data_IF_108776743126
#
_entry.id   IF_108776743126
#
_cell.length_a   1.000
_cell.length_b   1.000
_cell.length_c   1.000
_cell.angle_alpha   90.00
_cell.angle_beta   90.00
_cell.angle_gamma   90.00
#
_symmetry.space_group_name_H-M   'P 1'
#
loop_
_entity.id
_entity.type
_entity.pdbx_description
1 polymer ?
#
# COMPACT_ATOMS: atom_id res chain seq x y z
N UNK A 1 -22.51 -15.64 -57.44
CA UNK A 1 -21.97 -14.11 -56.74
C UNK A 1 -21.74 -14.67 -55.40
N UNK A 2 -20.08 -14.77 -54.53
CA UNK A 2 -19.99 -15.15 -53.60
C UNK A 2 -20.14 -13.91 -52.92
N UNK A 3 -21.13 -13.15 -51.78
CA UNK A 3 -21.06 -11.86 -50.80
C UNK A 3 -19.73 -12.47 -49.97
N UNK A 4 -18.59 -11.55 -49.78
CA UNK A 4 -17.87 -11.22 -48.96
C UNK A 4 -18.22 -10.62 -48.08
N UNK A 5 -18.57 -11.54 -46.83
CA UNK A 5 -18.64 -10.68 -44.98
C UNK A 5 -17.27 -10.12 -45.16
N UNK A 6 -17.17 -8.80 -44.93
CA UNK A 6 -16.46 -7.94 -44.50
C UNK A 6 -16.45 -8.44 -42.64
N UNK A 7 -15.82 -9.39 -42.07
CA UNK A 7 -15.42 -8.76 -40.62
C UNK A 7 -15.37 -7.77 -40.15
N UNK A 8 -16.17 -6.90 -39.49
CA UNK A 8 -15.87 -5.86 -38.85
C UNK A 8 -14.82 -6.19 -37.64
N UNK A 9 -13.75 -5.31 -37.62
CA UNK A 9 -12.78 -5.54 -36.86
C UNK A 9 -12.79 -4.86 -35.73
N UNK A 10 -13.45 -5.89 -34.58
CA UNK A 10 -13.47 -4.68 -32.73
C UNK A 10 -12.80 -3.81 -32.86
N UNK A 11 -12.72 -2.32 -32.77
CA UNK A 11 -11.91 -1.43 -32.00
C UNK A 11 -11.39 -2.66 -30.73
N UNK A 12 -10.13 -2.40 -30.62
CA UNK A 12 -9.44 -2.90 -28.90
C UNK A 12 -10.42 -1.97 -27.83
N UNK A 13 -11.19 -2.78 -27.49
CA UNK A 13 -11.83 -1.99 -25.92
C UNK A 13 -10.89 -0.82 -25.22
N UNK A 14 -10.94 0.38 -24.60
CA UNK A 14 -10.60 1.17 -24.65
C UNK A 14 -10.40 1.03 -23.00
N UNK A 15 -8.66 0.59 -22.69
CA UNK A 15 -8.56 0.44 -21.32
C UNK A 15 -9.60 0.96 -20.56
N UNK A 16 -9.41 -0.07 -19.47
CA UNK A 16 -9.88 0.96 -18.25
C UNK A 16 -8.88 1.40 -17.33
N UNK A 17 -7.29 1.07 -17.27
CA UNK A 17 -6.35 1.33 -16.22
C UNK A 17 -5.99 2.70 -16.99
N UNK A 18 -5.86 3.87 -16.29
CA UNK A 18 -5.33 5.08 -15.98
C UNK A 18 -4.48 5.33 -15.13
N UNK A 19 -3.20 4.75 -15.84
CA UNK A 19 -1.65 4.66 -15.24
C UNK A 19 -1.35 6.36 -14.97
N UNK A 20 -1.01 6.74 -13.63
CA UNK A 20 -0.63 8.06 -13.35
C UNK A 20 0.77 7.73 -13.92
N UNK A 21 1.77 7.33 -14.44
CA UNK A 21 3.38 7.70 -14.79
C UNK A 21 4.48 7.52 -13.65
N UNK A 22 3.39 7.42 -12.26
CA UNK A 22 4.67 7.11 -11.10
C UNK A 22 5.37 6.24 -10.98
N UNK A 23 6.28 5.86 -10.88
CA UNK A 23 7.25 4.61 -11.11
C UNK A 23 7.48 4.11 -9.56
N UNK A 24 8.16 3.18 -9.16
CA UNK A 24 9.05 2.67 -7.70
C UNK A 24 9.81 2.90 -7.17
N UNK A 25 10.36 4.30 -7.58
CA UNK A 25 10.94 5.18 -7.06
C UNK A 25 10.49 6.24 -6.09
N UNK A 26 9.60 6.19 -5.58
CA UNK A 26 8.95 6.87 -4.90
C UNK A 26 8.35 6.12 -3.79
N UNK A 27 8.37 5.19 -3.92
CA UNK A 27 7.82 4.03 -2.19
C UNK A 27 9.06 4.50 -0.98
N UNK A 28 8.66 3.95 -0.39
CA UNK A 28 9.49 4.07 1.20
C UNK A 28 10.01 3.02 1.42
N UNK A 29 9.74 1.84 0.52
CA UNK A 29 10.44 0.69 0.75
C UNK A 29 10.36 -0.16 -1.04
N UNK A 30 11.41 -0.65 -0.55
CA UNK A 30 11.94 -1.41 -2.13
C UNK A 30 11.25 -2.81 -2.71
N UNK A 31 10.51 -2.00 -3.47
CA UNK A 31 9.93 -3.37 -4.13
C UNK A 31 10.22 -4.29 -5.31
N UNK A 32 10.30 -5.45 -4.63
CA UNK A 32 10.92 -6.31 -5.49
C UNK A 32 12.37 -6.55 -5.54
N UNK A 33 13.28 -5.97 -4.14
CA UNK A 33 14.71 -6.16 -3.85
C UNK A 33 15.41 -7.20 -4.33
N UNK A 34 16.23 -7.29 -5.12
CA UNK A 34 17.16 -8.36 -5.38
C UNK A 34 17.29 -9.51 -3.53
N UNK A 35 16.91 -8.83 -2.59
CA UNK A 35 16.98 -10.23 -2.06
C UNK A 35 15.78 -10.82 -1.77
N UNK A 36 15.00 -10.76 -2.75
CA UNK A 36 13.62 -11.41 -3.18
C UNK A 36 14.28 -12.58 -4.09
N UNK A 37 13.80 -14.07 -4.14
CA UNK A 37 14.11 -14.88 -5.09
C UNK A 37 13.93 -13.43 -6.32
N UNK A 38 14.89 -15.48 -6.98
CA UNK A 38 15.09 -14.48 -8.96
C UNK A 38 13.73 -14.96 -9.64
N UNK A 39 13.55 -16.04 -8.68
CA UNK A 39 12.31 -16.22 -10.13
C UNK A 39 10.65 -15.70 -9.35
N UNK A 40 10.90 -15.22 -8.44
CA UNK A 40 9.49 -14.95 -7.65
C UNK A 40 8.98 -13.44 -7.85
N UNK A 41 10.42 -12.84 -8.35
CA UNK A 41 10.27 -10.95 -8.46
C UNK A 41 9.66 -10.81 -9.55
N UNK A 42 9.32 -11.36 -10.69
CA UNK A 42 8.20 -10.89 -11.73
C UNK A 42 6.78 -11.13 -11.27
N UNK A 43 6.62 -12.03 -9.91
CA UNK A 43 5.36 -12.00 -9.58
C UNK A 43 5.14 -11.13 -9.25
N UNK A 44 5.91 -10.70 -7.59
CA UNK A 44 6.19 -8.88 -7.54
C UNK A 44 5.60 -8.19 -7.97
N UNK A 45 6.42 -7.78 -9.07
CA UNK A 45 5.97 -7.23 -9.96
C UNK A 45 4.58 -7.08 -10.85
N UNK A 46 3.87 -8.17 -10.93
CA UNK A 46 2.63 -8.03 -11.23
C UNK A 46 1.73 -7.69 -10.35
N UNK A 47 2.05 -8.12 -9.05
CA UNK A 47 1.14 -7.53 -7.81
C UNK A 47 1.49 -6.38 -7.12
N UNK A 48 2.29 -5.48 -7.59
CA UNK A 48 2.74 -4.26 -7.57
C UNK A 48 1.98 -3.17 -8.54
N UNK A 49 2.13 -3.63 -10.05
CA UNK A 49 1.37 -3.16 -11.10
C UNK A 49 -0.29 -2.96 -11.11
N UNK A 50 -0.43 -4.53 -10.52
CA UNK A 50 -2.30 -4.47 -9.87
C UNK A 50 -2.42 -3.78 -9.26
N UNK A 51 -2.06 -3.35 -7.70
CA UNK A 51 -1.96 -2.36 -6.56
C UNK A 51 -1.80 -0.87 -7.32
N UNK A 52 -1.13 -0.92 -8.07
CA UNK A 52 -0.66 0.06 -8.38
C UNK A 52 -1.92 0.60 -9.68
N UNK A 53 -2.27 0.00 -10.33
CA UNK A 53 -3.31 0.42 -11.58
C UNK A 53 -4.70 0.74 -10.92
N UNK A 54 -4.74 -0.08 -9.91
CA UNK A 54 -6.27 -0.10 -9.00
C UNK A 54 -6.19 1.18 -8.05
N UNK A 55 -5.11 1.51 -7.64
CA UNK A 55 -4.59 2.69 -6.87
C UNK A 55 -4.93 4.08 -7.92
N UNK A 56 -4.30 4.22 -8.82
CA UNK A 56 -4.40 5.18 -10.28
C UNK A 56 -5.98 5.43 -10.57
N UNK A 57 -6.20 4.18 -10.27
CA UNK A 57 -8.33 4.57 -10.68
C UNK A 57 -8.86 4.88 -9.55
N UNK A 58 -8.89 4.77 -8.35
CA UNK A 58 -9.27 5.54 -6.83
C UNK A 58 -8.52 6.65 -6.43
N UNK A 59 -7.53 7.14 -6.99
CA UNK A 59 -6.85 8.38 -7.18
C UNK A 59 -7.26 9.31 -8.46
N UNK A 60 -7.76 9.39 -9.85
CA UNK A 60 -8.39 9.99 -10.32
C UNK A 60 -9.18 10.94 -10.32
N UNK A 61 -8.79 12.06 -10.42
CA UNK A 61 -9.41 13.39 -10.11
C UNK A 61 -10.75 13.72 -11.06
N UNK A 62 -10.44 13.22 -12.09
CA UNK A 62 -11.61 13.04 -13.19
C UNK A 62 -12.41 12.05 -13.49
N UNK A 63 -12.26 11.12 -12.72
CA UNK A 63 -13.72 10.43 -12.44
C UNK A 63 -14.15 10.07 -11.30
N UNK A 64 -15.55 10.17 -12.00
CA UNK A 64 -16.54 10.04 -10.35
C UNK A 64 -16.50 8.95 -9.30
N UNK A 65 -16.71 8.63 -8.48
CA UNK A 65 -16.86 7.54 -7.39
C UNK A 65 -17.77 6.52 -8.04
N UNK A 66 -18.78 6.57 -8.46
CA UNK A 66 -19.30 5.94 -9.78
C UNK A 66 -18.11 5.02 -10.52
N UNK A 67 -18.23 5.38 -11.42
CA UNK A 67 -16.86 5.10 -12.56
C UNK A 67 -15.78 4.86 -11.62
N UNK A 68 -15.19 5.59 -10.73
CA UNK A 68 -14.03 4.26 -10.28
C UNK A 68 -14.22 3.12 -9.73
N UNK A 69 -15.46 2.70 -8.92
CA UNK A 69 -16.22 1.73 -8.86
C UNK A 69 -15.99 0.41 -9.56
N UNK A 70 -16.89 1.04 -10.26
CA UNK A 70 -16.91 0.62 -11.77
C UNK A 70 -16.49 -0.46 -12.85
N UNK A 71 -15.17 0.97 -13.01
CA UNK A 71 -13.85 0.02 -13.49
C UNK A 71 -12.99 -0.59 -12.20
N UNK A 72 -12.96 -0.44 -11.08
CA UNK A 72 -12.56 -1.43 -9.99
C UNK A 72 -13.46 -3.06 -10.05
N UNK A 73 -14.67 -2.52 -10.27
CA UNK A 73 -15.60 -4.35 -10.65
C UNK A 73 -14.91 -4.71 -11.87
N UNK A 74 -14.54 -3.95 -12.82
CA UNK A 74 -14.20 -4.69 -14.13
C UNK A 74 -12.31 -4.74 -13.63
N UNK A 75 -11.77 -4.09 -13.44
CA UNK A 75 -10.65 -4.72 -12.89
C UNK A 75 -10.71 -6.15 -12.03
N UNK A 76 -11.35 -6.41 -11.04
CA UNK A 76 -11.95 -7.60 -10.57
C UNK A 76 -11.99 -8.86 -11.66
N UNK A 77 -13.74 -8.44 -12.20
CA UNK A 77 -14.15 -9.25 -13.06
C UNK A 77 -12.72 -10.05 -14.00
N UNK A 78 -11.96 -9.36 -14.59
CA UNK A 78 -11.02 -9.17 -15.38
C UNK A 78 -9.47 -10.23 -14.49
N UNK A 79 -9.51 -10.30 -13.37
CA UNK A 79 -8.86 -10.97 -12.87
C UNK A 79 -9.42 -12.42 -12.45
N UNK A 80 -10.45 -12.24 -12.43
CA UNK A 80 -11.26 -13.60 -12.08
C UNK A 80 -11.39 -14.31 -13.25
N UNK A 81 -11.19 -13.89 -14.65
CA UNK A 81 -11.33 -14.46 -15.88
C UNK A 81 -13.15 -14.09 -16.44
N UNK A 82 -13.67 -13.34 -15.91
CA UNK A 82 -14.93 -13.39 -16.04
C UNK A 82 -15.25 -12.25 -17.41
N UNK A 83 -14.39 -11.12 -17.74
CA UNK A 83 -14.34 -9.84 -18.49
C UNK A 83 -13.25 -10.54 -19.44
N UNK A 84 -14.14 -9.80 -20.69
CA UNK A 84 -12.99 -9.68 -21.84
C UNK A 84 -12.47 -8.21 -21.67
N UNK A 85 -13.00 -7.47 -21.34
CA UNK A 85 -12.58 -6.08 -21.09
C UNK A 85 -10.67 -5.78 -21.01
N UNK A 86 -10.49 -4.95 -21.36
CA UNK A 86 -8.61 -4.61 -21.36
C UNK A 86 -8.44 -4.08 -20.31
N UNK A 87 -8.47 -4.97 -19.59
CA UNK A 87 -7.31 -5.00 -17.90
C UNK A 87 -6.11 -5.42 -18.11
N UNK A 88 -4.82 -5.08 -18.85
CA UNK A 88 -3.74 -5.83 -18.86
C UNK A 88 -3.16 -6.54 -17.52
N UNK A 89 -3.31 -4.89 -16.74
CA UNK A 89 -2.78 -5.26 -15.25
C UNK A 89 -3.20 -6.67 -14.55
N UNK A 90 -4.84 -6.36 -14.56
CA UNK A 90 -5.27 -7.86 -13.95
C UNK A 90 -5.50 -8.95 -14.73
N UNK A 91 -4.94 -8.86 -15.93
CA UNK A 91 -4.78 -10.05 -16.73
C UNK A 91 -3.34 -10.81 -16.78
N UNK A 92 -2.35 -10.14 -16.03
CA UNK A 92 -0.81 -10.23 -15.86
C UNK A 92 -0.81 -10.40 -14.38
N UNK A 93 -1.85 -10.04 -13.51
CA UNK A 93 -1.71 -10.83 -12.39
C UNK A 93 -2.36 -12.09 -12.27
N UNK A 94 -4.05 -12.30 -12.83
CA UNK A 94 -4.29 -13.19 -13.22
C UNK A 94 -3.51 -14.70 -13.41
N UNK A 95 -2.61 -14.40 -14.14
CA UNK A 95 -1.68 -15.59 -14.75
C UNK A 95 -0.24 -15.69 -14.31
N UNK A 96 -0.31 -14.73 -13.43
CA UNK A 96 0.88 -14.93 -12.03
C UNK A 96 0.14 -15.62 -11.00
N UNK A 97 -1.04 -15.79 -10.95
CA UNK A 97 -1.60 -16.41 -9.57
C UNK A 97 -2.01 -17.63 -9.99
N UNK A 98 -2.28 -17.99 -11.01
CA UNK A 98 -2.07 -19.05 -12.03
C UNK A 98 -0.80 -19.97 -11.68
N UNK A 99 0.00 -19.81 -12.03
CA UNK A 99 1.51 -20.02 -12.25
C UNK A 99 1.86 -20.36 -11.13
N UNK A 100 1.87 -19.60 -9.78
CA UNK A 100 2.09 -19.57 -8.35
C UNK A 100 1.43 -20.63 -7.39
N UNK A 101 0.14 -20.58 -8.07
CA UNK A 101 -1.32 -21.49 -7.16
C UNK A 101 -1.71 -20.41 -5.76
N UNK A 102 -1.07 -19.05 -5.93
CA UNK A 102 -0.95 -18.16 -4.81
C UNK A 102 -2.57 -17.22 -4.88
N UNK A 103 -3.48 -17.41 -3.94
CA UNK A 103 -4.58 -16.81 -4.02
C UNK A 103 -4.75 -15.42 -4.48
N UNK A 104 -5.81 -15.47 -5.24
CA UNK A 104 -6.25 -14.20 -5.47
C UNK A 104 -6.74 -12.87 -4.51
N UNK A 105 -7.34 -13.81 -3.34
CA UNK A 105 -8.09 -12.95 -2.00
C UNK A 105 -7.22 -11.89 -1.73
N UNK A 106 -5.58 -11.68 -1.94
CA UNK A 106 -5.09 -10.60 -1.16
C UNK A 106 -5.65 -9.34 -2.39
N UNK A 107 -5.61 -9.60 -3.47
CA UNK A 107 -6.06 -8.76 -5.09
C UNK A 107 -7.45 -7.76 -4.79
N UNK A 108 -8.43 -9.21 -4.44
CA UNK A 108 -9.44 -8.24 -4.04
C UNK A 108 -9.88 -7.69 -2.53
N UNK A 109 -9.24 -8.28 -1.67
CA UNK A 109 -9.12 -7.49 -0.29
C UNK A 109 -8.42 -5.82 -0.87
N UNK A 110 -7.18 -5.77 -1.55
CA UNK A 110 -7.08 -4.56 -1.95
C UNK A 110 -8.12 -3.42 -2.80
N UNK A 111 -8.57 -4.29 -3.81
CA UNK A 111 -9.94 -3.88 -4.43
C UNK A 111 -10.93 -3.46 -3.90
N UNK A 112 -11.28 -3.88 -2.08
CA UNK A 112 -12.09 -3.38 -1.52
C UNK A 112 -11.54 -2.05 -0.64
N UNK A 113 -10.43 -2.00 -0.38
CA UNK A 113 -9.76 -0.92 0.37
C UNK A 113 -10.03 0.37 -1.15
N UNK A 114 -9.66 0.03 -2.17
CA UNK A 114 -10.09 1.12 -3.20
C UNK A 114 -11.03 1.86 -3.43
N UNK A 115 -12.35 0.93 -3.56
CA UNK A 115 -13.27 1.39 -3.81
C UNK A 115 -14.06 1.98 -2.63
N UNK A 116 -13.42 1.44 -1.20
CA UNK A 116 -13.58 2.81 0.06
C UNK A 116 -12.91 3.85 -0.23
N UNK A 117 -11.92 3.87 -0.81
CA UNK A 117 -11.34 5.40 -1.20
C UNK A 117 -11.79 6.15 -2.21
N UNK A 118 -13.05 4.96 -2.79
CA UNK A 118 -13.90 6.17 -3.82
C UNK A 118 -14.51 7.19 -3.13
N UNK A 119 -15.15 6.73 -2.22
CA UNK A 119 -16.16 7.31 -1.27
C UNK A 119 -16.15 7.83 0.34
N UNK A 120 -14.93 6.69 0.72
CA UNK A 120 -14.79 7.75 2.65
C UNK A 120 -13.77 8.26 2.43
N UNK A 121 -13.93 9.83 3.16
CA UNK A 121 -12.64 10.48 3.17
C UNK A 121 -12.50 10.78 4.31
N UNK A 122 -12.60 10.29 5.68
CA UNK A 122 -12.50 10.53 7.06
C UNK A 122 -12.44 9.44 7.57
N UNK A 123 -12.21 9.26 8.22
CA UNK A 123 -11.74 7.73 9.62
C UNK A 123 -12.25 8.44 10.61
N UNK A 124 -13.23 7.86 11.54
CA UNK A 124 -13.97 8.24 12.88
C UNK A 124 -12.89 8.27 13.70
N UNK A 125 -12.23 6.83 14.13
CA UNK A 125 -11.20 6.78 15.12
C UNK A 125 -9.99 5.80 14.30
N UNK A 126 -9.11 5.37 15.17
CA UNK A 126 -7.81 4.35 15.34
C UNK A 126 -8.47 3.13 14.82
N UNK A 127 -9.53 2.42 15.17
CA UNK A 127 -10.06 1.40 14.60
C UNK A 127 -10.38 1.14 13.28
N UNK A 128 -11.39 2.48 12.92
CA UNK A 128 -11.92 2.52 11.78
C UNK A 128 -11.19 2.82 10.96
N UNK A 129 -9.66 3.25 11.35
CA UNK A 129 -8.18 3.57 10.48
C UNK A 129 -7.55 2.01 9.71
N UNK A 130 -7.56 0.98 11.27
CA UNK A 130 -7.02 -0.54 11.45
C UNK A 130 -7.49 -0.68 10.62
N UNK A 131 -9.49 -0.70 10.02
CA UNK A 131 -10.11 -1.61 9.47
C UNK A 131 -9.76 -1.50 8.11
N UNK A 132 -9.86 -0.33 7.86
CA UNK A 132 -9.51 -0.12 6.45
C UNK A 132 -7.85 -0.63 5.61
N UNK A 133 -6.66 -0.31 6.95
CA UNK A 133 -5.52 -1.23 6.94
C UNK A 133 -5.34 -2.40 6.49
N UNK A 134 -6.48 -2.96 7.27
CA UNK A 134 -6.54 -4.65 6.85
C UNK A 134 -7.07 -4.75 5.66
N UNK A 135 -7.45 -3.97 4.84
CA UNK A 135 -7.73 -3.98 3.17
C UNK A 135 -6.67 -3.38 2.35
N UNK A 136 -6.36 -2.21 2.79
CA UNK A 136 -5.20 -1.65 1.93
C UNK A 136 -3.85 -1.77 2.19
N UNK A 137 -3.45 -2.32 3.30
CA UNK A 137 -1.98 -2.59 3.28
C UNK A 137 -1.83 -4.45 3.58
N UNK A 138 -2.29 -4.89 4.59
CA UNK A 138 -2.31 -6.32 4.92
C UNK A 138 -1.79 -7.19 3.40
N UNK A 139 -3.22 -7.20 2.54
CA UNK A 139 -3.04 -7.86 1.74
C UNK A 139 -1.30 -7.87 0.86
N UNK A 140 -0.85 -7.12 0.86
CA UNK A 140 0.83 -7.11 0.58
C UNK A 140 1.66 -7.55 0.86
N UNK A 141 1.43 -7.55 2.23
CA UNK A 141 2.82 -8.37 2.92
C UNK A 141 2.14 -9.88 3.09
N UNK A 142 1.14 -10.59 2.86
CA UNK A 142 0.22 -11.72 3.24
C UNK A 142 0.81 -12.05 1.65
N UNK A 143 0.59 -11.33 0.37
CA UNK A 143 1.19 -12.11 -0.91
C UNK A 143 2.03 -11.95 -0.54
N UNK A 144 3.36 -11.58 -0.69
CA UNK A 144 4.71 -11.94 -0.56
C UNK A 144 5.15 -13.19 0.21
N UNK A 145 4.37 -13.07 1.64
CA UNK A 145 4.72 -14.14 2.69
C UNK A 145 3.90 -15.60 2.35
N UNK A 146 2.95 -15.49 1.28
CA UNK A 146 2.17 -16.39 0.43
C UNK A 146 3.03 -17.20 -0.86
N UNK A 147 3.59 -15.75 -1.46
CA UNK A 147 4.24 -16.26 -2.59
C UNK A 147 5.36 -17.13 -2.39
N UNK A 148 6.32 -16.78 -1.04
CA UNK A 148 7.31 -17.30 -0.76
C UNK A 148 6.99 -18.99 0.18
N UNK A 149 5.62 -19.03 0.04
CA UNK A 149 5.17 -20.51 0.99
C UNK A 149 5.68 -20.09 2.00
N UNK A 150 5.67 -19.26 2.81
CA UNK A 150 5.79 -18.88 4.23
C UNK A 150 4.28 -19.23 5.11
N UNK A 151 4.56 -19.61 6.68
CA UNK A 151 3.29 -19.95 7.34
C UNK A 151 2.50 -18.61 7.41
N UNK A 152 1.05 -18.76 7.33
CA UNK A 152 0.03 -18.00 7.70
C UNK A 152 0.06 -17.30 9.30
N UNK A 153 0.67 -18.43 9.96
CA UNK A 153 1.08 -17.64 11.30
C UNK A 153 1.69 -16.63 11.42
N UNK A 154 2.19 -16.08 10.04
CA UNK A 154 3.01 -14.83 10.28
C UNK A 154 2.63 -13.88 10.03
N UNK A 155 1.14 -13.96 9.37
CA UNK A 155 0.52 -12.90 8.82
C UNK A 155 -0.05 -11.95 10.23
N UNK A 156 -0.38 -12.02 11.41
CA UNK A 156 -0.17 -11.04 12.66
C UNK A 156 0.35 -9.79 12.78
N UNK A 157 1.80 -10.55 12.37
CA UNK A 157 3.35 -9.63 12.22
C UNK A 157 3.40 -9.08 11.01
N UNK A 158 3.29 -9.78 9.95
CA UNK A 158 3.24 -8.80 8.60
C UNK A 158 2.22 -7.88 8.94
N UNK A 159 1.15 -8.21 9.38
CA UNK A 159 -0.24 -7.45 8.73
C UNK A 159 0.34 -5.89 10.08
N UNK A 160 1.51 -6.51 10.99
CA UNK A 160 1.21 -5.02 11.91
C UNK A 160 2.58 -4.30 11.22
N UNK A 161 3.73 -5.32 10.60
CA UNK A 161 4.03 -4.13 9.51
C UNK A 161 3.61 -3.64 8.78
N UNK A 162 2.64 -3.94 7.67
CA UNK A 162 2.15 -3.30 6.61
C UNK A 162 1.39 -2.07 7.09
N UNK A 163 0.41 -2.24 8.12
CA UNK A 163 -0.63 -1.16 8.76
C UNK A 163 0.57 -0.14 9.25
N UNK A 164 1.60 -0.17 9.96
CA UNK A 164 2.49 0.66 10.71
C UNK A 164 3.50 1.66 9.23
N UNK A 165 3.48 0.86 8.00
CA UNK A 165 3.83 1.42 7.17
C UNK A 165 2.78 2.34 6.11
N UNK A 166 2.02 2.01 6.49
CA UNK A 166 0.43 2.79 5.29
C UNK A 166 0.19 4.16 6.54
N UNK A 167 0.58 3.79 7.74
CA UNK A 167 0.21 4.88 8.51
C UNK A 167 1.44 6.35 8.54
N UNK A 168 2.27 5.70 8.48
CA UNK A 168 3.59 6.21 8.26
C UNK A 168 3.74 7.11 7.02
N UNK A 169 3.01 6.18 6.26
CA UNK A 169 2.55 7.24 4.66
C UNK A 169 1.98 8.26 4.62
N UNK A 170 0.16 8.03 5.07
CA UNK A 170 -0.39 9.09 5.83
C UNK A 170 -0.21 9.81 6.37
N UNK A 171 0.61 9.82 7.36
CA UNK A 171 1.21 10.84 7.92
C UNK A 171 2.20 11.74 6.95
N UNK A 172 2.90 11.17 6.15
CA UNK A 172 3.85 12.15 5.66
C UNK A 172 3.52 12.77 4.92
N UNK A 173 1.68 12.50 3.99
CA UNK A 173 1.61 12.91 3.11
C UNK A 173 -0.16 13.79 3.25
N UNK A 174 0.01 13.82 4.58
CA UNK A 174 -1.45 13.78 4.95
C UNK A 174 -2.09 15.15 4.67
N UNK A 175 -1.16 16.48 4.47
CA UNK A 175 -1.31 17.66 3.41
C UNK A 175 -1.32 17.60 2.61
N UNK A 176 -0.72 16.57 1.34
CA UNK A 176 -1.47 16.71 -0.01
C UNK A 176 -2.55 15.71 -0.38
N UNK A 177 -2.37 14.79 0.57
CA UNK A 177 -4.13 14.36 0.06
C UNK A 177 -5.29 14.62 0.79
N UNK A 178 -5.11 15.84 1.62
CA UNK A 178 -6.30 16.47 2.08
C UNK A 178 -6.70 17.60 1.06
N UNK A 179 -5.38 17.70 0.07
CA UNK A 179 -4.79 19.35 -0.65
C UNK A 179 -5.84 18.70 -1.94
N UNK A 180 -5.32 17.68 -1.98
CA UNK A 180 -5.44 16.78 -3.60
C UNK A 180 -7.16 15.97 -3.71
N UNK A 181 -7.60 15.14 -2.91
CA UNK A 181 -8.10 13.99 -2.61
C UNK A 181 -9.47 14.42 -1.67
N UNK A 182 -9.58 15.38 -1.00
CA UNK A 182 -10.25 15.87 0.67
C UNK A 182 -10.26 14.50 1.24
N UNK A 183 -9.08 13.64 1.12
CA UNK A 183 -8.51 12.61 1.84
C UNK A 183 -8.12 12.77 3.45
N UNK A 184 -8.56 12.63 4.11
CA UNK A 184 -7.83 12.46 5.60
C UNK A 184 -7.55 11.35 6.96
N UNK A 185 -6.52 10.67 6.73
CA UNK A 185 -6.44 9.91 7.56
C UNK A 185 -6.57 9.81 8.79
N UNK A 186 -6.39 11.18 9.56
CA UNK A 186 -6.02 11.10 11.09
C UNK A 186 -7.59 11.25 11.66
N UNK A 187 -7.40 10.50 12.43
CA UNK A 187 -8.84 9.95 12.72
C UNK A 187 -9.72 11.22 14.37
N UNK A 188 -10.79 11.56 13.37
CA UNK A 188 -11.73 12.70 13.49
C UNK A 188 -11.66 12.62 14.97
N UNK A 189 -12.05 12.18 15.91
CA UNK A 189 -12.07 12.20 17.38
C UNK A 189 -10.72 12.61 17.78
N UNK A 190 -9.95 11.89 17.85
CA UNK A 190 -8.22 12.59 18.19
C UNK A 190 -8.54 14.34 17.75
N UNK A 191 -9.05 14.41 16.40
CA UNK A 191 -8.75 15.84 16.23
C UNK A 191 -9.40 16.51 17.36
N UNK A 192 -10.83 16.14 17.25
CA UNK A 192 -11.87 16.55 18.30
C UNK A 192 -11.53 16.57 19.76
N UNK A 193 -10.72 15.48 20.26
CA UNK A 193 -9.91 15.66 20.98
C UNK A 193 -8.78 16.57 21.23
N UNK A 194 -8.39 17.01 20.54
CA UNK A 194 -7.09 17.85 20.54
C UNK A 194 -7.76 19.23 20.09
N UNK A 195 -8.76 19.71 20.36
CA UNK A 195 -9.69 20.97 19.69
C UNK A 195 -9.41 21.52 18.29
N UNK A 196 -9.50 20.92 17.45
CA UNK A 196 -9.28 20.98 15.99
C UNK A 196 -9.53 20.35 14.85
N UNK A 197 -9.92 20.79 13.72
CA UNK A 197 -10.44 20.42 12.90
C UNK A 197 -9.89 19.82 11.70
N UNK A 198 -9.60 19.37 10.45
CA UNK A 198 -9.26 18.91 9.16
C UNK A 198 -8.48 20.34 8.56
N UNK A 199 -9.26 21.24 8.70
CA UNK A 199 -8.37 22.44 8.16
C UNK A 199 -7.34 22.59 8.71
N UNK A 200 -6.74 22.19 10.27
CA UNK A 200 -5.43 22.60 10.58
C UNK A 200 -4.30 22.32 9.75
N UNK A 201 -4.63 21.05 8.70
CA UNK A 201 -3.49 20.16 7.54
C UNK A 201 -3.73 21.45 6.37
N UNK A 202 -4.17 22.40 6.32
CA UNK A 202 -3.80 23.66 5.67
C UNK A 202 -2.59 24.86 5.74
N UNK A 203 -2.49 24.36 7.00
CA UNK A 203 -1.32 25.27 7.45
C UNK A 203 0.20 24.80 6.77
N UNK A 204 0.78 26.03 7.17
CA UNK A 204 2.63 26.25 6.94
C UNK A 204 3.39 25.38 7.70
N UNK A 205 2.74 25.19 8.75
CA UNK A 205 3.33 23.97 9.62
C UNK A 205 2.07 23.71 10.77
N UNK A 206 2.91 22.70 11.68
CA UNK A 206 2.02 22.02 12.55
C UNK A 206 1.88 22.40 13.72
N UNK A 207 0.42 22.85 14.11
CA UNK A 207 0.14 23.28 15.53
C UNK A 207 0.28 22.81 16.69
N UNK A 208 0.45 23.28 17.80
CA UNK A 208 0.43 22.44 18.80
C UNK A 208 -0.88 21.22 18.97
N UNK A 209 -1.86 21.34 18.77
CA UNK A 209 -3.22 20.04 18.62
C UNK A 209 -2.62 19.61 17.41
N UNK A 210 -2.68 19.57 16.49
CA UNK A 210 -2.25 18.65 14.95
C UNK A 210 -0.74 17.54 15.85
N UNK A 211 0.19 18.44 16.49
CA UNK A 211 0.99 17.79 17.12
C UNK A 211 1.22 16.64 17.55
N UNK A 212 -0.10 17.17 19.06
CA UNK A 212 -0.55 15.73 19.91
C UNK A 212 -0.76 14.83 19.11
N UNK A 213 -2.08 14.99 17.77
CA UNK A 213 -2.74 14.07 17.08
C UNK A 213 -1.54 13.26 16.67
N UNK A 214 -0.70 13.82 15.98
CA UNK A 214 0.46 12.94 15.15
C UNK A 214 1.34 11.93 15.87
N UNK A 215 1.32 12.82 17.58
CA UNK A 215 2.31 11.74 18.50
C UNK A 215 1.17 10.63 18.58
N UNK A 216 0.04 10.94 18.82
CA UNK A 216 -0.34 9.89 19.43
C UNK A 216 -0.76 8.64 18.35
N UNK A 217 -0.57 9.35 17.10
CA UNK A 217 -0.67 8.48 15.77
C UNK A 217 0.89 7.33 15.94
N UNK A 218 1.53 7.92 16.41
CA UNK A 218 3.03 7.69 16.15
C UNK A 218 3.63 6.60 17.37
N UNK A 219 2.23 7.04 18.30
CA UNK A 219 2.68 6.12 19.10
C UNK A 219 1.89 4.70 19.56
N UNK A 220 1.14 4.90 18.51
CA UNK A 220 0.13 3.38 18.20
C UNK A 220 0.93 3.07 17.54
N UNK A 221 1.74 3.94 15.95
CA UNK A 221 2.20 2.80 14.90
C UNK A 221 3.82 2.62 15.59
N UNK A 222 4.38 2.84 16.65
CA UNK A 222 5.20 2.13 17.29
C UNK A 222 5.17 0.94 17.79
N UNK A 223 3.70 0.89 18.54
CA UNK A 223 3.17 -0.44 18.92
C UNK A 223 3.13 -1.58 17.78
N UNK A 224 2.80 -1.21 16.76
CA UNK A 224 2.51 -2.02 15.31
C UNK A 224 3.82 -2.30 15.19
N UNK A 225 4.90 -1.32 14.85
CA UNK A 225 6.31 -1.92 14.91
C UNK A 225 6.96 -2.35 15.51
N UNK A 226 6.58 -2.62 17.25
CA UNK A 226 7.06 -3.64 17.99
C UNK A 226 6.64 -4.87 17.86
N UNK A 227 5.26 -5.00 17.08
CA UNK A 227 4.70 -6.48 17.05
C UNK A 227 5.41 -6.80 15.67
N UNK A 228 5.59 -5.86 14.41
CA UNK A 228 6.19 -6.58 13.35
C UNK A 228 7.83 -6.67 13.66
N UNK A 229 8.88 -6.82 14.73
CA UNK A 229 9.84 -7.48 14.80
C UNK A 229 9.48 -9.08 15.30
N UNK A 230 8.59 -9.77 15.65
CA UNK A 230 8.20 -10.89 15.16
C UNK A 230 8.18 -11.48 14.33
N UNK A 231 8.07 -10.77 12.94
CA UNK A 231 8.21 -11.45 11.57
C UNK A 231 9.57 -12.07 11.05
N UNK A 232 10.60 -11.47 11.22
CA UNK A 232 11.72 -11.56 10.39
C UNK A 232 11.96 -13.15 10.71
N UNK A 233 12.10 -13.09 12.53
CA UNK A 233 12.64 -14.66 12.80
C UNK A 233 11.95 -15.58 12.38
N UNK A 234 10.55 -15.80 11.98
CA UNK A 234 9.19 -16.79 11.75
C UNK A 234 9.99 -16.99 9.94
N UNK A 235 10.72 -15.93 9.52
CA UNK A 235 10.47 -15.83 8.11
C UNK A 235 11.43 -17.10 7.51
N UNK A 236 10.98 -18.36 6.95
CA UNK A 236 11.99 -19.66 6.54
C UNK A 236 12.98 -18.78 5.41
N UNK A 237 12.71 -18.44 4.24
CA UNK A 237 13.30 -17.51 3.28
C UNK A 237 14.30 -16.50 3.63
N UNK A 238 15.51 -17.01 3.59
CA UNK A 238 16.56 -16.05 3.90
C UNK A 238 16.68 -14.46 3.57
N UNK A 239 16.55 -14.56 1.91
CA UNK A 239 16.56 -13.38 1.60
C UNK A 239 15.36 -12.28 2.17
N UNK A 240 13.85 -12.93 2.47
CA UNK A 240 12.80 -12.78 2.89
C UNK A 240 12.68 -11.96 4.07
N UNK A 241 13.75 -12.64 4.69
CA UNK A 241 13.84 -12.73 6.24
C UNK A 241 14.71 -11.31 6.33
N UNK A 242 15.76 -11.35 5.65
CA UNK A 242 16.35 -9.98 5.72
C UNK A 242 15.87 -8.73 5.25
N UNK A 243 15.09 -8.70 4.47
CA UNK A 243 14.52 -7.75 3.67
C UNK A 243 13.33 -7.18 4.69
N UNK A 244 12.34 -8.08 5.26
CA UNK A 244 11.53 -7.57 6.54
C UNK A 244 12.35 -7.10 7.31
N UNK A 245 13.31 -7.54 8.08
CA UNK A 245 14.50 -6.84 8.78
C UNK A 245 14.79 -5.53 9.27
N UNK A 246 15.13 -5.29 7.23
CA UNK A 246 15.31 -3.88 6.83
C UNK A 246 14.07 -2.97 7.33
N UNK A 247 13.25 -3.61 6.56
CA UNK A 247 12.05 -2.93 6.64
C UNK A 247 11.38 -2.19 7.95
N UNK A 248 11.47 -3.43 8.67
CA UNK A 248 11.00 -2.87 10.58
C UNK A 248 11.87 -1.95 10.90
N UNK A 249 13.32 -1.88 10.48
CA UNK A 249 14.24 -0.96 11.30
C UNK A 249 13.97 0.53 10.57
N UNK A 250 13.49 0.16 9.29
CA UNK A 250 13.54 1.11 8.62
C UNK A 250 12.08 2.11 8.80
N UNK A 251 10.97 1.16 9.40
CA UNK A 251 9.77 2.09 9.72
C UNK A 251 9.74 2.72 11.05
N UNK A 252 10.86 1.83 12.07
CA UNK A 252 11.27 2.38 13.25
C UNK A 252 11.86 3.87 13.35
N UNK A 253 12.80 4.01 11.82
CA UNK A 253 13.80 5.10 11.96
C UNK A 253 12.74 6.12 11.22
N UNK A 254 11.82 5.93 10.38
CA UNK A 254 10.67 6.67 10.13
C UNK A 254 9.77 7.48 11.34
N UNK A 255 9.58 6.16 12.02
CA UNK A 255 8.24 6.83 13.40
C UNK A 255 9.54 7.87 14.27
N UNK A 256 10.65 7.99 14.28
CA UNK A 256 11.41 8.90 15.14
C UNK A 256 11.59 10.10 14.31
N UNK A 257 11.51 9.74 13.10
CA UNK A 257 11.84 11.30 12.35
C UNK A 257 10.95 11.99 12.17
N UNK A 258 9.35 11.25 12.00
CA UNK A 258 7.98 12.44 12.16
C UNK A 258 8.05 12.65 13.10
N UNK A 259 8.56 12.33 14.25
CA UNK A 259 8.36 12.53 15.96
C UNK A 259 9.02 14.21 16.08
N UNK A 260 10.26 14.09 15.09
CA UNK A 260 10.98 15.82 15.03
C UNK A 260 10.78 16.20 13.78
N UNK A 261 10.11 15.74 12.94
CA UNK A 261 10.16 16.19 11.65
C UNK A 261 8.88 17.46 11.74
N UNK A 262 8.19 17.98 10.63
CA UNK A 262 6.99 18.78 10.36
C UNK A 262 6.28 18.53 9.11
N UNK A 263 5.31 17.36 8.81
CA UNK A 263 5.03 17.08 7.92
C UNK A 263 4.19 17.66 6.74
N UNK A 264 4.32 19.34 7.74
CA UNK A 264 3.41 19.68 6.56
C UNK A 264 4.28 20.73 5.96
N UNK A 265 5.51 21.64 6.61
CA UNK A 265 6.67 21.97 6.32
C UNK A 265 7.10 21.56 5.18
N UNK A 266 7.81 20.07 5.16
CA UNK A 266 8.42 19.37 4.66
C UNK A 266 8.06 18.18 4.46
N UNK A 267 8.42 17.20 3.55
CA UNK A 267 8.53 15.99 3.24
C UNK A 267 9.05 14.80 4.03
N UNK A 268 9.02 14.86 5.47
CA UNK A 268 10.01 14.03 6.00
C UNK A 268 9.71 12.87 5.59
N UNK A 269 10.80 12.35 4.75
CA UNK A 269 11.47 10.76 4.57
C UNK A 269 12.44 10.16 4.71
N UNK A 270 12.75 8.97 4.47
CA UNK A 270 14.14 8.46 4.90
C UNK A 270 15.28 8.51 3.43
N UNK A 271 16.36 8.77 3.92
CA UNK A 271 17.50 9.13 2.95
C UNK A 271 18.29 7.89 2.82
N UNK A 272 19.08 8.26 1.57
CA UNK A 272 19.86 7.10 1.27
C UNK A 272 20.44 6.32 2.53
N UNK A 273 21.65 7.13 3.23
CA UNK A 273 22.04 7.08 4.85
C UNK A 273 21.15 6.23 5.58
N UNK A 274 19.80 6.29 5.34
CA UNK A 274 18.85 5.31 6.56
C UNK A 274 18.96 4.22 5.87
N UNK A 275 18.68 3.97 4.70
CA UNK A 275 19.20 2.76 3.82
C UNK A 275 20.07 1.92 4.09
N UNK A 276 21.51 2.80 3.78
CA UNK A 276 22.61 2.35 4.16
C UNK A 276 23.46 1.82 5.71
N UNK A 277 22.33 2.26 6.73
CA UNK A 277 22.48 2.03 7.82
C UNK A 277 21.33 0.76 8.41
N UNK A 278 20.54 0.72 7.79
CA UNK A 278 19.51 -0.13 7.96
C UNK A 278 20.11 -1.47 7.70
N UNK A 279 20.73 -1.66 5.98
CA UNK A 279 20.89 -3.05 5.74
C UNK A 279 22.14 -3.81 6.37
N UNK A 280 23.32 -3.61 7.35
CA UNK A 280 23.99 -4.28 8.11
C UNK A 280 23.20 -4.72 9.30
N UNK A 281 22.48 -4.04 9.95
CA UNK A 281 21.74 -4.28 11.16
C UNK A 281 20.49 -5.09 10.50
N UNK A 282 20.00 -4.74 9.44
CA UNK A 282 18.79 -5.84 9.20
C UNK A 282 19.18 -7.45 8.74
N UNK A 283 19.94 -7.29 8.11
CA UNK A 283 21.08 -8.66 7.46
C UNK A 283 21.22 -9.26 8.79
N UNK A 284 22.57 -8.92 9.39
CA UNK A 284 23.06 -9.59 10.98
C UNK A 284 21.45 -9.77 11.56
N UNK A 285 20.56 -9.13 11.69
CA UNK A 285 19.31 -9.33 12.53
C UNK A 285 18.73 -10.75 11.65
N UNK A 286 18.61 -11.09 10.35
CA UNK A 286 17.92 -11.79 9.31
C UNK A 286 18.93 -13.28 9.77
N UNK A 287 19.91 -13.14 10.04
CA UNK A 287 21.22 -14.14 10.14
C UNK A 287 20.90 -15.17 11.36
N UNK A 288 20.18 -13.96 12.63
CA UNK A 288 20.24 -14.97 14.09
C UNK A 288 18.74 -15.47 13.63
N UNK A 289 18.97 -16.99 13.58
CA UNK A 289 17.94 -17.93 14.36
C UNK A 289 17.51 -17.48 15.49
#
# INVERSE_FOLDING_TARGET
MTALVREVGAEPAASIETPSGKGRGGENFPVGSRLIRRDLRSHVHAFYRFARNADDIADNPALTGGEKIRRLDLMAAALDGASRIAAPAAAAMRESLTATGTTAQHCHDLLRAFRLDAEKRRYRDWDDLMGYCRYSAAPVGRYVLDLHGESSTLWPASDALCAALQVLNHLQDCAPDYARLDRVYLPQDDLAAAGIGVAALKADRVCSGLRLVIDGMLDRTAALVERAHLLPPGVAAWGLRCETAVIVALAARLVRRLRRGDPLAERVGLGKADFLAALPRGVARGMRR
#
